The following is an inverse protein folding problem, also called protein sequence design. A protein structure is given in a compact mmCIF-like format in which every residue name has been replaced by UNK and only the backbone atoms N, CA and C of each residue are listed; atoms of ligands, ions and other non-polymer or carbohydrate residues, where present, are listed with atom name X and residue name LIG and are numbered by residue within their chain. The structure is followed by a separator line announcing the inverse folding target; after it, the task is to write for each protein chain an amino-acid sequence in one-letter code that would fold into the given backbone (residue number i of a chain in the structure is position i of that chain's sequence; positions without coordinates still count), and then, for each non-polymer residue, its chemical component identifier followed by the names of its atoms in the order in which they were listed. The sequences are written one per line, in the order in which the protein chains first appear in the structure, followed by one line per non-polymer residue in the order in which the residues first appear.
data_IF_151498084015
#
_entry.id   IF_151498084015
#
_cell.length_a   1.000
_cell.length_b   1.000
_cell.length_c   1.000
_cell.angle_alpha   90.00
_cell.angle_beta   90.00
_cell.angle_gamma   90.00
#
_symmetry.space_group_name_H-M   'P 1'
#
loop_
_entity.id
_entity.type
_entity.pdbx_description
1 polymer ?
#
# COMPACT_ATOMS: atom_id res chain seq x y z
N UNK A 1 8.18 18.64 17.14
CA UNK A 1 7.27 17.92 17.53
C UNK A 1 7.56 16.90 17.88
N UNK A 2 6.69 16.59 19.13
CA UNK A 2 6.69 15.70 20.11
C UNK A 2 6.37 13.94 19.73
N UNK A 3 5.63 14.32 18.47
CA UNK A 3 5.41 12.83 17.67
C UNK A 3 5.30 12.99 16.09
N UNK A 4 5.51 12.15 15.52
CA UNK A 4 5.31 12.39 13.97
C UNK A 4 4.60 10.40 13.59
N UNK A 5 3.05 10.95 13.01
CA UNK A 5 2.88 9.70 12.72
C UNK A 5 2.23 9.51 10.77
N UNK A 6 2.75 8.49 10.37
CA UNK A 6 2.03 8.19 8.82
C UNK A 6 1.58 6.98 8.94
N UNK A 7 0.48 7.12 7.77
CA UNK A 7 0.06 6.24 6.92
C UNK A 7 -0.26 5.75 5.74
N UNK A 8 0.01 4.80 5.31
CA UNK A 8 0.64 4.38 3.85
C UNK A 8 1.06 6.20 2.79
N UNK A 9 1.54 6.83 3.82
CA UNK A 9 2.18 7.94 2.79
C UNK A 9 3.46 8.06 2.66
N UNK A 10 4.18 7.76 3.20
CA UNK A 10 5.95 7.68 2.80
C UNK A 10 6.50 6.72 1.60
N UNK A 11 5.75 5.27 1.69
CA UNK A 11 5.79 4.77 -0.03
C UNK A 11 5.65 5.53 -0.66
N UNK A 12 4.65 6.69 -1.30
CA UNK A 12 5.05 7.50 -2.26
C UNK A 12 6.22 8.32 -2.42
N UNK A 13 6.90 8.43 -1.67
CA UNK A 13 8.00 9.34 -1.13
C UNK A 13 9.52 8.64 -2.62
N UNK A 14 10.30 9.22 -3.06
CA UNK A 14 11.08 8.21 -4.30
C UNK A 14 12.43 8.12 -3.65
N UNK A 15 12.76 8.83 -2.30
CA UNK A 15 13.97 8.63 -1.23
C UNK A 15 13.33 8.67 -0.12
N UNK A 16 13.64 7.52 0.37
CA UNK A 16 12.88 7.42 1.48
C UNK A 16 13.82 7.61 3.17
N UNK A 17 15.23 7.58 2.53
CA UNK A 17 16.34 8.01 3.60
C UNK A 17 16.49 9.65 3.54
N UNK A 18 15.77 10.28 2.68
CA UNK A 18 15.97 11.71 2.62
C UNK A 18 14.63 12.18 3.38
N UNK A 19 13.27 11.14 2.88
CA UNK A 19 12.10 11.45 3.66
C UNK A 19 12.06 11.22 4.97
N UNK A 20 12.50 10.27 5.89
CA UNK A 20 12.60 9.89 6.96
C UNK A 20 13.85 10.82 7.59
N UNK A 21 14.84 11.49 6.99
CA UNK A 21 15.92 12.35 7.86
C UNK A 21 14.61 13.49 8.11
N UNK A 22 14.09 14.08 7.14
CA UNK A 22 13.01 14.93 7.29
C UNK A 22 12.37 14.75 8.52
N UNK A 23 11.66 13.90 8.33
CA UNK A 23 11.07 13.29 9.81
C UNK A 23 11.92 13.68 11.05
N UNK A 24 13.00 13.05 10.95
CA UNK A 24 13.84 13.04 12.02
C UNK A 24 13.89 14.51 12.57
N UNK A 25 13.84 15.12 11.62
CA UNK A 25 14.89 16.69 11.40
C UNK A 25 13.80 17.39 12.54
N UNK A 26 12.21 17.38 12.09
CA UNK A 26 11.22 18.23 12.71
C UNK A 26 10.99 17.53 14.39
N UNK A 27 11.11 16.06 14.68
CA UNK A 27 11.28 15.66 16.09
C UNK A 27 12.43 16.08 17.13
N UNK A 28 11.64 16.83 17.90
CA UNK A 28 12.25 17.26 19.84
C UNK A 28 13.35 15.72 19.60
N UNK A 29 14.07 16.15 20.46
CA UNK A 29 15.17 14.62 20.97
C UNK A 29 13.98 13.96 22.18
N UNK A 30 14.44 12.88 21.95
CA UNK A 30 12.91 11.55 22.89
C UNK A 30 11.79 11.81 22.12
N UNK A 31 11.42 12.51 20.64
CA UNK A 31 10.33 12.68 19.91
C UNK A 31 10.03 11.15 18.94
N UNK A 32 8.87 10.89 18.92
CA UNK A 32 8.34 9.32 18.16
C UNK A 32 7.81 9.61 17.23
N UNK A 33 8.62 8.70 16.40
CA UNK A 33 7.87 8.70 14.72
C UNK A 33 7.40 6.76 14.98
N UNK A 34 6.08 6.99 14.55
CA UNK A 34 4.84 5.43 14.14
C UNK A 34 4.46 5.71 12.76
N UNK A 35 4.54 4.53 11.83
CA UNK A 35 4.31 4.84 10.53
C UNK A 35 3.61 3.08 10.36
N UNK A 36 2.99 2.79 9.35
CA UNK A 36 2.10 2.03 8.47
C UNK A 36 2.81 2.33 6.94
N UNK A 37 3.42 1.04 6.77
CA UNK A 37 4.06 1.09 5.26
C UNK A 37 3.74 0.06 4.16
N UNK A 38 3.68 0.62 3.03
CA UNK A 38 3.38 -0.77 2.14
C UNK A 38 5.14 -1.34 1.51
N UNK A 39 5.29 -2.78 2.14
CA UNK A 39 6.05 -3.59 1.77
C UNK A 39 6.33 -4.65 0.73
N UNK A 40 7.66 -4.87 -0.05
CA UNK A 40 8.06 -6.36 -0.31
C UNK A 40 8.08 -6.93 1.43
N UNK A 41 7.70 -8.41 1.09
CA UNK A 41 7.93 -9.23 2.44
C UNK A 41 9.06 -10.00 1.99
N UNK A 42 9.91 -10.82 2.94
CA UNK A 42 10.14 -12.11 3.14
C UNK A 42 10.28 -12.78 1.53
N UNK A 43 8.91 -13.05 1.73
CA UNK A 43 8.28 -14.37 0.47
C UNK A 43 8.76 -13.47 -0.85
N UNK A 44 8.87 -12.15 -1.24
CA UNK A 44 8.94 -12.15 -2.38
C UNK A 44 10.31 -12.39 -3.31
N UNK A 45 10.78 -13.28 -4.01
CA UNK A 45 11.34 -13.90 -5.25
C UNK A 45 11.94 -13.17 -6.00
N UNK A 46 12.56 -11.69 -6.43
CA UNK A 46 12.80 -11.70 -7.47
C UNK A 46 13.56 -12.41 -8.47
N UNK A 47 13.61 -13.91 -8.66
CA UNK A 47 14.04 -14.58 -9.39
C UNK A 47 12.84 -15.22 -10.16
N UNK A 48 11.52 -14.96 -9.89
CA UNK A 48 9.92 -15.35 -10.04
C UNK A 48 9.26 -14.15 -10.98
N UNK A 49 9.08 -14.64 -11.74
CA UNK A 49 9.03 -13.95 -13.10
C UNK A 49 7.38 -13.31 -12.62
N UNK A 50 6.49 -14.26 -11.85
CA UNK A 50 5.24 -13.68 -11.54
C UNK A 50 5.22 -12.64 -10.02
N UNK A 51 6.00 -12.61 -9.27
CA UNK A 51 6.21 -11.86 -8.14
C UNK A 51 7.08 -10.70 -8.62
N UNK A 52 8.00 -10.93 -9.82
CA UNK A 52 8.02 -9.35 -10.47
C UNK A 52 7.33 -8.59 -11.02
N UNK A 53 6.26 -9.58 -11.76
CA UNK A 53 4.97 -9.03 -12.15
C UNK A 53 3.92 -8.25 -11.61
N UNK A 54 3.84 -9.17 -10.14
CA UNK A 54 2.40 -8.29 -9.39
C UNK A 54 2.97 -7.04 -8.91
N UNK A 55 4.54 -7.10 -8.13
CA UNK A 55 5.24 -6.13 -8.17
C UNK A 55 4.87 -4.42 -9.21
N UNK A 56 5.66 -5.14 -9.94
CA UNK A 56 4.92 -4.01 -11.29
C UNK A 56 3.95 -3.41 -11.21
N UNK A 57 2.87 -4.18 -11.36
CA UNK A 57 1.12 -3.98 -11.41
C UNK A 57 0.95 -3.25 -10.19
N UNK A 58 1.15 -3.36 -9.09
CA UNK A 58 1.35 -2.85 -7.77
C UNK A 58 1.84 -1.21 -8.19
N UNK A 59 3.07 -0.97 -7.98
CA UNK A 59 3.98 -0.21 -8.50
C UNK A 59 3.00 0.98 -9.72
N UNK A 60 2.65 0.30 -10.58
CA UNK A 60 1.84 1.34 -11.84
C UNK A 60 0.52 1.47 -11.09
N UNK A 61 -0.17 0.62 -11.00
CA UNK A 61 -1.51 0.54 -10.52
C UNK A 61 -1.87 1.90 -9.00
N UNK A 62 -0.52 1.87 -8.43
CA UNK A 62 -0.63 3.09 -6.65
C UNK A 62 0.47 3.81 -7.66
N UNK A 63 0.65 4.26 -8.64
CA UNK A 63 1.27 5.42 -8.70
C UNK A 63 2.74 5.20 -7.33
N UNK A 64 3.27 4.13 -7.47
CA UNK A 64 4.50 4.41 -6.40
C UNK A 64 5.72 4.14 -7.06
N UNK A 65 6.25 4.84 -6.66
CA UNK A 65 7.99 5.15 -7.04
C UNK A 65 8.66 4.05 -7.19
N UNK A 66 8.72 3.80 -6.20
CA UNK A 66 9.79 1.95 -5.55
C UNK A 66 8.69 0.96 -4.83
N UNK A 67 8.81 -0.14 -4.95
CA UNK A 67 8.83 -0.95 -3.93
C UNK A 67 9.87 -1.42 -3.00
N UNK A 68 10.03 -0.97 -1.69
CA UNK A 68 10.68 -1.23 -0.85
C UNK A 68 10.41 -2.35 -0.04
N UNK A 69 11.40 -2.89 0.27
CA UNK A 69 11.15 -4.33 1.46
C UNK A 69 11.08 -3.86 3.17
N UNK A 70 10.24 -4.57 3.93
CA UNK A 70 10.71 -4.13 5.21
C UNK A 70 12.02 -3.74 5.61
N UNK A 71 13.14 -4.52 4.90
CA UNK A 71 14.18 -4.09 5.80
C UNK A 71 14.62 -2.95 5.17
N UNK A 72 14.58 -2.71 4.03
CA UNK A 72 14.93 -1.32 3.35
C UNK A 72 13.84 -0.51 4.14
N UNK A 73 12.92 -0.06 4.53
CA UNK A 73 12.66 0.82 5.49
C UNK A 73 13.12 0.98 7.05
N UNK A 74 13.13 -0.08 7.33
CA UNK A 74 13.88 -0.20 8.71
C UNK A 74 15.48 0.49 8.52
N UNK A 75 16.29 0.15 7.30
CA UNK A 75 17.55 0.58 7.30
C UNK A 75 17.61 2.02 7.06
N UNK A 76 16.61 2.82 5.76
CA UNK A 76 16.35 4.03 6.05
C UNK A 76 16.16 4.70 6.91
N UNK A 77 15.15 4.21 7.90
CA UNK A 77 15.18 5.09 9.42
C UNK A 77 16.25 4.90 10.35
N UNK A 78 16.75 3.46 10.23
CA UNK A 78 18.25 3.68 11.06
C UNK A 78 19.05 4.59 10.46
N UNK A 79 19.51 4.38 9.33
CA UNK A 79 20.77 5.91 8.64
C UNK A 79 19.86 7.05 8.94
N UNK A 80 19.08 7.78 9.07
CA UNK A 80 18.26 8.64 8.77
C UNK A 80 18.54 9.61 10.63
N UNK A 81 19.25 8.28 11.52
CA UNK A 81 19.51 8.31 12.72
C UNK A 81 18.46 7.52 14.20
N UNK A 82 17.55 7.09 13.72
CA UNK A 82 16.26 6.70 14.46
C UNK A 82 16.40 5.22 15.12
N UNK A 83 16.14 5.48 16.38
CA UNK A 83 16.26 4.34 17.29
C UNK A 83 15.12 3.50 17.16
N UNK A 84 15.14 2.25 16.26
CA UNK A 84 13.77 1.12 15.87
C UNK A 84 13.41 0.59 17.63
N UNK A 85 12.41 1.12 18.05
CA UNK A 85 11.78 0.40 18.96
C UNK A 85 10.50 -0.90 18.94
N UNK A 86 10.01 -0.57 17.52
CA UNK A 86 9.13 -2.00 17.12
C UNK A 86 8.90 -1.95 16.02
N UNK A 87 9.45 -3.24 15.41
CA UNK A 87 8.69 -3.93 13.68
C UNK A 87 8.12 -4.78 13.89
N UNK A 88 6.93 -4.82 13.15
CA UNK A 88 6.04 -5.98 12.89
C UNK A 88 4.95 -5.69 11.34
N UNK A 89 5.01 -6.74 11.10
CA UNK A 89 4.14 -6.90 10.11
C UNK A 89 2.56 -7.29 10.63
N UNK A 90 1.67 -6.54 10.93
CA UNK A 90 0.71 -6.91 11.72
C UNK A 90 -0.64 -7.71 10.67
N UNK A 91 -0.12 -8.06 9.60
CA UNK A 91 -0.83 -8.87 8.33
C UNK A 91 -0.94 -10.21 9.21
N UNK A 92 0.73 -10.69 9.75
CA UNK A 92 0.46 -11.63 10.61
C UNK A 92 -0.45 -11.96 11.29
N UNK A 93 -0.86 -11.34 12.44
CA UNK A 93 -1.52 -10.78 13.35
C UNK A 93 -2.60 -10.88 13.36
N UNK A 94 -3.09 -10.39 12.05
CA UNK A 94 -4.79 -9.80 12.04
C UNK A 94 -5.31 -11.23 11.83
N UNK A 95 -6.60 -10.84 12.11
CA UNK A 95 -7.80 -12.40 11.87
C UNK A 95 -8.18 -11.98 10.50
N UNK A 96 -8.45 -10.99 9.78
CA UNK A 96 -8.46 -10.55 8.38
C UNK A 96 -7.68 -10.70 7.31
N UNK A 97 -7.67 -10.90 6.11
CA UNK A 97 -6.75 -10.74 5.25
C UNK A 97 -6.89 -8.90 4.63
N UNK A 98 -6.25 -8.12 4.52
CA UNK A 98 -6.31 -6.82 4.12
C UNK A 98 -6.74 -6.58 2.91
N UNK A 99 -6.35 -7.31 1.85
CA UNK A 99 -6.67 -7.65 0.33
C UNK A 99 -8.47 -7.99 0.57
N UNK A 100 -8.78 -9.02 0.90
CA UNK A 100 -10.27 -9.24 0.93
C UNK A 100 -11.48 -7.98 0.51
N UNK A 101 -11.47 -7.27 1.15
CA UNK A 101 -12.52 -6.10 0.75
C UNK A 101 -12.12 -5.78 -0.99
N UNK A 102 -11.15 -5.70 -1.00
CA UNK A 102 -10.89 -5.40 -2.89
C UNK A 102 -10.65 -6.64 -3.23
N UNK A 103 -11.08 -7.87 -3.14
CA UNK A 103 -11.15 -9.10 -4.08
C UNK A 103 -12.43 -9.32 -4.58
N UNK A 104 -12.72 -9.60 -5.81
CA UNK A 104 -13.34 -9.56 -6.80
C UNK A 104 -13.83 -10.95 -6.63
N UNK A 105 -13.34 -11.33 -6.12
CA UNK A 105 -14.35 -13.06 -6.02
C UNK A 105 -14.21 -13.66 -4.58
N UNK A 106 -14.17 -12.49 -3.37
CA UNK A 106 -14.63 -12.75 -2.28
C UNK A 106 -16.06 -12.92 -2.44
N UNK A 107 -16.45 -13.77 -1.15
CA UNK A 107 -17.98 -14.21 -0.87
C UNK A 107 -18.58 -12.98 -0.35
N UNK A 108 -19.43 -12.54 -1.46
CA UNK A 108 -20.56 -10.99 -0.69
C UNK A 108 -21.86 -11.52 -0.34
N UNK A 109 -22.14 -10.54 0.48
CA UNK A 109 -23.87 -10.93 0.65
C UNK A 109 -24.16 -9.44 0.45
N UNK A 110 -25.08 -8.98 0.12
CA UNK A 110 -26.10 -7.87 0.22
C UNK A 110 -26.55 -7.97 1.77
N UNK A 111 -26.72 -8.56 2.23
CA UNK A 111 -27.54 -8.06 3.58
C UNK A 111 -26.18 -8.15 4.89
N UNK A 112 -24.95 -8.32 4.71
CA UNK A 112 -23.74 -7.97 5.57
C UNK A 112 -23.25 -6.77 4.76
N UNK A 113 -23.19 -6.18 3.78
CA UNK A 113 -22.45 -5.42 3.39
C UNK A 113 -22.83 -5.33 1.28
N UNK A 114 -24.07 -4.10 1.71
CA UNK A 114 -24.51 -3.51 0.35
C UNK A 114 -23.21 -2.41 -0.92
N UNK A 115 -22.68 -2.25 0.07
CA UNK A 115 -21.92 -1.19 -0.47
C UNK A 115 -20.44 -1.57 -0.75
N UNK A 116 -20.21 -2.76 -0.70
CA UNK A 116 -18.57 -3.49 -1.07
C UNK A 116 -19.40 -4.14 -2.79
N UNK A 117 -20.24 -4.19 -2.77
CA UNK A 117 -20.88 -4.74 -4.31
C UNK A 117 -20.62 -4.68 -5.34
N UNK A 118 -19.53 -3.16 -5.12
CA UNK A 118 -18.56 -2.66 -6.87
C UNK A 118 -17.48 -3.22 -6.55
N UNK A 119 -16.97 -3.68 -5.84
CA UNK A 119 -15.99 -4.46 -5.83
C UNK A 119 -16.23 -5.76 -6.28
N UNK A 120 -16.91 -6.39 -6.43
CA UNK A 120 -17.40 -7.80 -6.77
C UNK A 120 -17.16 -7.95 -8.55
N UNK A 121 -17.04 -9.32 -8.75
CA UNK A 121 -16.95 -9.14 -10.69
C UNK A 121 -17.85 -8.93 -11.13
N UNK A 122 -19.38 -8.34 -10.16
CA UNK A 122 -20.45 -8.28 -11.47
C UNK A 122 -20.37 -6.37 -10.96
N UNK A 123 -20.02 -6.34 -9.65
CA UNK A 123 -19.91 -4.72 -9.75
C UNK A 123 -19.54 -4.25 -10.25
N UNK A 124 -18.11 -4.65 -10.53
CA UNK A 124 -16.53 -4.38 -11.50
C UNK A 124 -17.44 -4.19 -12.85
N UNK A 125 -17.32 -4.86 -13.20
CA UNK A 125 -18.45 -5.30 -15.00
C UNK A 125 -19.49 -4.02 -14.91
N UNK A 126 -20.53 -3.49 -13.78
CA UNK A 126 -21.32 -2.99 -14.31
C UNK A 126 -20.63 -1.08 -14.64
N UNK A 127 -19.58 -1.27 -13.33
CA UNK A 127 -18.95 0.26 -13.09
C UNK A 127 -17.90 -0.14 -14.43
N UNK A 128 -17.64 -0.94 -15.30
CA UNK A 128 -17.00 -0.60 -16.32
C UNK A 128 -17.89 -0.23 -17.36
N UNK A 129 -19.27 -0.83 -17.51
CA UNK A 129 -19.89 -0.53 -19.15
C UNK A 129 -20.11 0.66 -18.35
N UNK A 130 -20.73 0.79 -17.55
CA UNK A 130 -20.91 2.93 -16.98
C UNK A 130 -20.14 3.55 -17.59
N UNK A 131 -18.83 3.14 -16.96
CA UNK A 131 -17.78 4.26 -17.17
C UNK A 131 -17.81 4.46 -18.80
N UNK A 132 -17.95 3.50 -19.75
CA UNK A 132 -17.86 3.34 -20.63
C UNK A 132 -18.92 4.29 -21.65
N UNK A 133 -20.05 3.92 -21.18
CA UNK A 133 -21.10 4.83 -21.43
C UNK A 133 -21.50 6.03 -21.31
N UNK A 134 -20.57 6.53 -20.55
CA UNK A 134 -20.48 7.59 -19.73
C UNK A 134 -19.37 8.64 -20.97
N UNK A 135 -18.31 7.98 -21.15
CA UNK A 135 -17.94 8.29 -21.98
C UNK A 135 -18.03 8.97 -23.23
N UNK A 136 -19.01 7.64 -23.98
CA UNK A 136 -19.68 7.81 -25.08
C UNK A 136 -20.54 9.06 -25.61
N UNK A 137 -21.24 8.93 -24.06
CA UNK A 137 -22.25 10.48 -24.28
C UNK A 137 -21.46 11.53 -23.58
N UNK A 138 -19.98 11.52 -23.54
CA UNK A 138 -18.96 13.14 -23.21
C UNK A 138 -19.78 13.36 -22.32
N UNK A 139 -20.36 12.89 -20.88
CA UNK A 139 -19.96 12.84 -19.39
C UNK A 139 -19.20 12.93 -18.83
N UNK A 140 -18.73 11.49 -18.72
CA UNK A 140 -17.28 11.60 -18.40
C UNK A 140 -16.27 12.34 -19.58
N UNK A 141 -14.82 12.60 -18.78
CA UNK A 141 -14.00 13.08 -20.19
C UNK A 141 -13.38 11.84 -20.82
N UNK A 142 -12.86 12.13 -21.67
CA UNK A 142 -12.33 10.97 -22.51
C UNK A 142 -10.98 10.25 -22.18
N UNK A 143 -10.86 9.36 -21.87
CA UNK A 143 -9.65 8.26 -21.13
C UNK A 143 -10.30 8.15 -20.01
N UNK A 144 -11.42 7.66 -19.53
CA UNK A 144 -12.23 7.19 -18.23
C UNK A 144 -12.15 5.83 -18.37
N UNK A 145 -12.42 5.47 -19.03
CA UNK A 145 -12.37 3.65 -19.16
C UNK A 145 -10.90 3.31 -19.17
N UNK A 146 -9.85 4.17 -19.79
CA UNK A 146 -8.32 3.96 -19.12
C UNK A 146 -8.06 4.13 -17.76
N UNK A 147 -8.31 5.01 -17.49
CA UNK A 147 -8.03 5.32 -16.15
C UNK A 147 -8.60 4.25 -14.97
N UNK A 148 -10.15 3.70 -15.16
CA UNK A 148 -10.45 2.75 -14.81
C UNK A 148 -9.78 1.23 -15.17
N UNK A 149 -9.43 0.84 -15.95
CA UNK A 149 -8.75 -0.05 -15.95
C UNK A 149 -7.63 -0.80 -15.53
N UNK A 150 -6.86 0.56 -15.61
CA UNK A 150 -5.50 0.87 -14.70
C UNK A 150 -6.09 0.65 -13.13
N UNK A 151 -6.39 1.63 -12.74
CA UNK A 151 -6.99 1.18 -11.22
C UNK A 151 -7.13 -0.05 -10.73
N UNK A 152 -8.36 -0.84 -12.09
CA UNK A 152 -8.64 -2.31 -11.69
C UNK A 152 -7.78 -3.52 -11.50
N UNK A 153 -6.61 -2.97 -12.33
CA UNK A 153 -4.85 -3.67 -12.88
C UNK A 153 -4.52 -3.83 -11.28
N UNK A 154 -3.96 -2.34 -10.91
CA UNK A 154 -3.36 -2.16 -9.66
C UNK A 154 -3.96 -2.64 -8.25
N UNK A 155 -5.57 -2.21 -8.32
CA UNK A 155 -6.42 -3.11 -7.17
C UNK A 155 -6.48 -5.07 -7.53
N UNK A 156 -6.11 -5.95 -8.29
CA UNK A 156 -6.16 -6.99 -9.07
C UNK A 156 -4.50 -7.46 -8.53
N UNK A 157 -3.63 -6.73 -8.86
CA UNK A 157 -2.15 -6.86 -8.14
C UNK A 157 -1.86 -7.00 -6.77
N UNK A 158 -2.61 -5.64 -5.92
CA UNK A 158 -2.76 -6.01 -4.83
C UNK A 158 -2.94 -7.04 -4.14
N UNK A 159 -4.16 -7.49 -4.41
CA UNK A 159 -5.30 -9.12 -4.33
C UNK A 159 -4.02 -10.43 -4.40
N UNK A 160 -3.67 -10.63 -5.97
CA UNK A 160 -2.71 -11.21 -5.57
C UNK A 160 -1.12 -10.84 -4.78
N UNK A 161 -0.75 -10.45 -4.54
CA UNK A 161 0.05 -9.79 -3.67
C UNK A 161 0.27 -9.69 -2.06
N UNK A 162 -1.67 -9.88 -1.65
CA UNK A 162 -2.19 -10.40 -0.61
C UNK A 162 -1.55 -12.03 -0.20
N UNK A 163 -2.54 -12.19 -1.64
CA UNK A 163 -3.13 -13.90 -1.59
C UNK A 163 -1.63 -14.62 -1.78
N UNK A 164 -0.43 -14.13 -2.14
CA UNK A 164 0.86 -15.05 -2.54
C UNK A 164 1.88 -14.52 -1.35
N UNK A 165 1.04 -13.51 0.20
CA UNK A 165 2.25 -13.02 1.03
C UNK A 165 3.18 -12.19 0.92
N UNK A 166 3.56 -12.01 -0.60
CA UNK A 166 5.04 -11.05 -1.12
C UNK A 166 4.32 -9.37 -0.67
N UNK A 167 3.52 -9.28 -0.51
CA UNK A 167 2.92 -7.85 -0.31
C UNK A 167 2.13 -7.68 1.06
N UNK A 168 2.55 -6.63 1.85
CA UNK A 168 2.04 -6.03 3.58
C UNK A 168 1.55 -4.45 3.01
N UNK A 169 0.07 -4.37 3.51
CA UNK A 169 0.48 -2.51 3.50
C UNK A 169 -0.11 -2.32 4.48
N UNK A 170 0.53 -3.40 5.79
CA UNK A 170 0.48 -2.64 7.57
C UNK A 170 2.18 -3.20 8.32
N UNK A 171 2.94 -3.25 7.55
CA UNK A 171 4.21 -3.12 8.44
C UNK A 171 4.36 -1.91 9.34
N UNK A 172 4.27 -2.13 10.35
CA UNK A 172 4.09 -1.15 11.21
C UNK A 172 5.90 -0.83 11.96
N UNK A 173 5.62 0.40 12.26
CA UNK A 173 7.29 0.52 12.90
C UNK A 173 6.91 2.02 14.14
N UNK A 174 7.72 1.79 14.97
CA UNK A 174 7.97 2.43 15.97
C UNK A 174 9.64 2.77 16.17
N UNK A 175 9.97 4.36 16.21
CA UNK A 175 10.68 4.79 16.06
C UNK A 175 11.20 5.92 17.23
N UNK A 176 11.99 6.27 17.70
CA UNK A 176 12.85 6.85 18.52
C UNK A 176 14.14 8.36 17.98
N UNK A 177 13.68 9.56 18.49
CA UNK A 177 14.78 10.65 17.64
C UNK A 177 15.47 9.84 19.20
N UNK A 178 17.02 9.80 19.44
CA UNK A 178 17.63 9.67 20.47
C UNK A 178 17.58 11.21 21.37
N UNK A 179 17.40 10.89 22.56
CA UNK A 179 18.08 12.01 23.00
C UNK A 179 19.66 12.48 23.39
N UNK A 180 20.00 13.60 23.05
CA UNK A 180 21.22 13.85 23.08
C UNK A 180 21.77 13.73 24.29
N UNK A 181 22.22 12.74 24.83
CA UNK A 181 23.45 12.73 25.84
C UNK A 181 23.61 14.02 26.24
#
# INVERSE_FOLDING_TARGET
YDAVYQIEATCHAPDAEKCYAEIFRVLKPGGVFASYEWCLTEEYDPKNEKHKQIRQDILLGNGLPTARSCKDVSNAMKKAGFKLEEEEDLVKTSDVNWYEPIDPYRRWSPFRDFWSFKTTIWGRAITHYLVLFLEMVRIAPKGSVGVSGFLKKGADALVDGGKTGIYTVMYFTKAVKPSKK
#
